data_IF_702499310060
#
_entry.id   IF_702499310060
#
_cell.length_a   1.000
_cell.length_b   1.000
_cell.length_c   1.000
_cell.angle_alpha   90.00
_cell.angle_beta   90.00
_cell.angle_gamma   90.00
#
_symmetry.space_group_name_H-M   'P 1'
#
loop_
_entity.id
_entity.type
_entity.pdbx_description
1 polymer ?
#
# COMPACT_ATOMS: atom_id res chain seq x y z
N UNK A 1 21.73 -71.37 29.15
CA UNK A 1 22.87 -71.03 27.77
C UNK A 1 23.60 -69.57 27.81
N UNK A 2 24.87 -69.23 28.29
CA UNK A 2 25.34 -67.93 28.60
C UNK A 2 25.45 -67.44 26.95
N UNK A 3 25.45 -66.21 27.26
CA UNK A 3 25.76 -65.38 26.30
C UNK A 3 27.17 -65.27 25.41
N UNK A 4 27.86 -65.49 26.45
CA UNK A 4 29.60 -66.05 25.91
C UNK A 4 29.53 -67.02 24.61
N UNK A 5 28.79 -68.34 24.75
CA UNK A 5 28.82 -69.70 24.16
C UNK A 5 28.11 -69.53 22.98
N UNK A 6 26.88 -68.20 22.73
CA UNK A 6 26.59 -68.13 21.41
C UNK A 6 27.27 -66.75 20.84
N UNK A 7 27.67 -66.01 21.25
CA UNK A 7 29.07 -65.20 20.43
C UNK A 7 30.11 -65.72 20.10
N UNK A 8 30.92 -66.86 20.49
CA UNK A 8 31.94 -67.93 20.57
C UNK A 8 31.28 -68.63 19.30
N UNK A 9 30.07 -69.53 19.42
CA UNK A 9 29.64 -69.80 18.05
C UNK A 9 29.59 -69.24 16.96
N UNK A 10 29.11 -68.20 17.20
CA UNK A 10 28.31 -67.11 15.58
C UNK A 10 29.73 -66.71 15.16
N UNK A 11 30.70 -66.55 15.61
CA UNK A 11 32.04 -66.18 15.21
C UNK A 11 33.13 -67.11 14.59
N UNK A 12 33.12 -68.36 15.65
CA UNK A 12 34.02 -69.40 14.76
C UNK A 12 34.21 -69.56 13.54
N UNK A 13 33.24 -69.28 12.22
CA UNK A 13 33.18 -69.41 10.93
C UNK A 13 33.66 -67.96 10.35
N UNK A 14 34.00 -66.71 10.80
CA UNK A 14 34.17 -65.54 10.57
C UNK A 14 35.90 -65.80 9.47
N UNK A 15 35.61 -66.34 8.48
CA UNK A 15 37.30 -65.89 7.74
C UNK A 15 37.45 -64.40 7.20
N UNK A 16 38.39 -63.92 7.93
CA UNK A 16 38.99 -62.04 7.72
C UNK A 16 39.37 -62.15 6.29
N UNK A 17 38.67 -62.10 5.79
CA UNK A 17 39.27 -61.20 4.16
C UNK A 17 40.69 -60.88 4.17
N UNK A 18 41.52 -61.07 3.37
CA UNK A 18 43.14 -60.42 3.47
C UNK A 18 42.79 -58.99 2.89
N UNK A 19 43.39 -57.81 3.89
CA UNK A 19 43.50 -56.25 3.34
C UNK A 19 41.76 -55.87 3.88
N UNK A 20 41.32 -56.25 5.27
CA UNK A 20 39.93 -56.00 5.99
C UNK A 20 40.68 -54.55 6.75
N UNK A 21 41.82 -55.37 7.75
CA UNK A 21 42.60 -54.11 8.18
C UNK A 21 42.75 -52.93 7.47
N UNK A 22 43.34 -53.17 5.94
CA UNK A 22 44.01 -52.02 5.16
C UNK A 22 42.33 -51.32 4.81
N UNK A 23 41.38 -51.84 4.39
CA UNK A 23 40.47 -51.07 4.43
C UNK A 23 39.22 -50.61 5.28
N UNK A 24 39.87 -50.93 6.61
CA UNK A 24 39.02 -50.16 7.69
C UNK A 24 40.07 -48.86 8.14
N UNK A 25 41.30 -49.27 7.90
CA UNK A 25 42.38 -48.21 8.27
C UNK A 25 41.94 -46.59 7.29
N UNK A 26 42.09 -47.63 6.42
CA UNK A 26 41.58 -46.56 4.86
C UNK A 26 40.30 -45.59 4.96
N UNK A 27 39.30 -46.26 5.33
CA UNK A 27 38.09 -45.37 6.20
C UNK A 27 38.23 -44.99 7.39
N UNK A 28 39.35 -45.10 8.26
CA UNK A 28 39.76 -44.82 9.02
C UNK A 28 40.61 -43.03 9.10
N UNK A 29 41.49 -43.17 7.76
CA UNK A 29 41.52 -41.57 7.97
C UNK A 29 41.40 -40.55 6.96
N UNK A 30 39.76 -40.97 6.36
CA UNK A 30 39.29 -40.38 5.39
C UNK A 30 38.15 -39.46 6.82
N UNK A 31 37.83 -39.94 8.07
CA UNK A 31 36.87 -39.32 8.67
C UNK A 31 38.02 -38.60 10.05
N UNK A 32 39.01 -38.88 9.85
CA UNK A 32 39.85 -38.00 10.59
C UNK A 32 40.08 -36.44 10.16
N UNK A 33 40.35 -36.82 8.54
CA UNK A 33 40.59 -35.44 8.55
C UNK A 33 39.54 -34.86 7.74
N UNK A 34 38.72 -35.47 7.59
CA UNK A 34 36.90 -34.05 7.99
C UNK A 34 36.75 -33.67 9.32
N UNK A 35 37.15 -34.11 10.45
CA UNK A 35 37.27 -33.58 11.70
C UNK A 35 37.62 -32.37 11.87
N UNK A 36 38.89 -32.99 11.43
CA UNK A 36 40.15 -31.56 11.32
C UNK A 36 40.24 -30.58 10.30
N UNK A 37 39.30 -30.77 9.28
CA UNK A 37 38.85 -29.51 8.85
C UNK A 37 37.86 -28.68 9.63
N UNK A 38 37.18 -29.16 10.23
CA UNK A 38 35.80 -28.30 11.07
C UNK A 38 36.69 -27.77 12.04
N UNK A 39 37.64 -28.41 12.49
CA UNK A 39 38.08 -27.54 13.96
C UNK A 39 39.14 -26.58 13.96
N UNK A 40 39.87 -26.83 12.85
CA UNK A 40 40.91 -25.71 12.77
C UNK A 40 40.10 -24.30 12.10
N UNK A 41 39.10 -24.69 12.01
CA UNK A 41 38.35 -22.98 11.39
C UNK A 41 37.40 -22.73 12.69
N UNK A 42 37.32 -23.14 13.52
CA UNK A 42 36.98 -22.80 15.08
C UNK A 42 38.07 -22.14 16.03
N UNK A 43 39.31 -22.34 15.86
CA UNK A 43 40.31 -21.85 16.42
C UNK A 43 41.19 -20.94 15.94
N UNK A 44 41.19 -20.47 14.56
CA UNK A 44 41.51 -19.57 13.95
C UNK A 44 40.65 -18.42 13.58
N UNK A 45 39.28 -18.99 14.39
CA UNK A 45 38.39 -17.27 14.74
C UNK A 45 38.53 -17.45 15.97
N UNK A 46 39.08 -18.01 17.08
CA UNK A 46 39.12 -17.34 18.53
C UNK A 46 40.41 -16.56 18.77
N UNK A 47 41.65 -16.97 17.84
CA UNK A 47 43.27 -16.49 17.90
C UNK A 47 43.27 -15.13 17.06
N UNK A 48 42.35 -15.20 16.13
CA UNK A 48 42.42 -13.75 15.32
C UNK A 48 41.49 -12.94 15.87
N UNK A 49 41.36 -12.78 17.20
CA UNK A 49 40.61 -11.76 17.78
C UNK A 49 41.52 -11.13 18.77
N UNK A 50 42.72 -11.02 18.95
CA UNK A 50 43.26 -10.56 20.06
C UNK A 50 44.72 -9.94 19.90
N UNK A 51 44.42 -9.17 18.98
CA UNK A 51 45.90 -7.93 17.87
C UNK A 51 45.05 -7.16 17.77
N UNK A 52 44.10 -6.03 18.11
CA UNK A 52 44.11 -4.89 18.01
C UNK A 52 42.31 -4.64 17.69
N UNK A 53 41.77 -4.89 19.07
CA UNK A 53 40.61 -4.13 19.88
C UNK A 53 40.94 -3.19 20.67
N UNK A 54 40.89 -1.91 20.34
CA UNK A 54 40.85 -0.61 20.94
C UNK A 54 39.71 -0.64 21.95
N UNK A 55 39.43 -0.77 22.86
CA UNK A 55 38.53 -1.10 24.11
C UNK A 55 38.27 0.73 24.51
N UNK A 56 37.53 0.85 23.58
CA UNK A 56 36.71 1.69 23.63
C UNK A 56 35.65 1.49 24.67
N UNK A 57 35.18 2.10 25.79
CA UNK A 57 34.69 1.80 27.12
C UNK A 57 32.73 1.87 25.88
N UNK A 58 32.14 0.64 26.22
CA UNK A 58 30.84 0.63 25.64
C UNK A 58 30.08 2.18 26.62
N UNK A 59 30.02 3.66 26.10
CA UNK A 59 29.20 4.37 26.36
C UNK A 59 28.29 3.85 26.34
N UNK A 60 27.31 3.66 27.57
CA UNK A 60 26.36 3.41 27.67
C UNK A 60 25.03 4.62 27.24
N UNK A 61 25.03 4.27 25.70
CA UNK A 61 23.78 4.81 24.76
C UNK A 61 23.53 3.52 24.16
N UNK A 62 22.61 2.91 24.75
CA UNK A 62 21.71 2.14 24.54
C UNK A 62 20.18 2.68 23.97
N UNK A 63 20.63 3.85 23.51
CA UNK A 63 19.57 4.30 22.73
C UNK A 63 20.14 4.10 21.19
N UNK A 64 21.01 3.32 20.56
CA UNK A 64 21.33 2.57 19.43
C UNK A 64 20.46 1.72 19.00
N UNK A 65 19.66 0.91 20.01
CA UNK A 65 18.82 0.12 19.45
C UNK A 65 17.04 0.92 18.42
N UNK A 66 17.59 2.27 18.20
CA UNK A 66 16.06 2.28 17.58
C UNK A 66 17.13 3.15 16.08
N UNK A 67 18.14 2.99 15.84
CA UNK A 67 18.70 3.31 14.49
C UNK A 67 18.36 2.67 13.38
N UNK A 68 17.91 3.37 12.64
CA UNK A 68 17.23 2.58 11.18
C UNK A 68 18.20 1.90 10.86
N UNK A 69 18.19 0.26 10.22
CA UNK A 69 19.16 -0.25 9.87
C UNK A 69 20.24 -0.03 8.36
N UNK A 70 19.20 0.57 7.91
CA UNK A 70 19.54 1.07 6.21
C UNK A 70 20.64 2.30 6.48
N UNK A 71 20.95 2.90 7.93
CA UNK A 71 22.47 3.58 8.00
C UNK A 71 23.19 3.14 7.76
N UNK A 72 23.23 2.09 8.36
CA UNK A 72 24.73 1.02 8.00
C UNK A 72 24.59 0.18 6.86
N UNK A 73 23.71 -0.03 6.11
CA UNK A 73 23.82 -1.11 5.20
C UNK A 73 24.97 -1.05 4.07
N UNK A 74 25.55 -2.13 3.60
CA UNK A 74 25.84 -1.10 2.49
C UNK A 74 25.26 -0.88 1.23
N UNK A 75 25.34 0.70 0.62
CA UNK A 75 24.82 0.87 -0.30
C UNK A 75 24.79 -0.12 -1.41
N UNK A 76 23.23 -0.22 -2.19
CA UNK A 76 22.96 -1.00 -3.29
C UNK A 76 22.34 -0.59 -4.47
N UNK A 77 21.83 -1.34 -5.32
CA UNK A 77 21.64 -0.72 -6.80
C UNK A 77 22.64 -0.82 -7.67
N UNK A 78 22.37 -0.96 -9.15
CA UNK A 78 23.41 -0.93 -10.16
C UNK A 78 24.15 -0.29 -10.42
N UNK A 79 23.91 1.23 -9.74
CA UNK A 79 24.89 2.28 -9.40
C UNK A 79 25.91 2.18 -8.54
N UNK A 80 25.63 1.59 -7.61
CA UNK A 80 25.97 1.13 -6.12
C UNK A 80 27.61 1.48 -5.93
N UNK A 81 28.58 1.44 -7.17
CA UNK A 81 30.04 1.59 -6.89
C UNK A 81 30.19 2.65 -7.32
N UNK A 82 29.04 3.31 -8.21
CA UNK A 82 29.76 4.39 -8.75
C UNK A 82 29.28 6.03 -7.53
N UNK A 83 30.79 6.22 -7.11
CA UNK A 83 31.68 7.50 -6.32
C UNK A 83 30.79 8.74 -6.72
N UNK A 84 30.67 8.97 -8.22
CA UNK A 84 30.17 10.02 -8.71
C UNK A 84 28.54 10.56 -8.49
N UNK A 85 27.87 9.07 -8.91
CA UNK A 85 26.38 8.94 -8.37
C UNK A 85 26.12 9.46 -7.40
N UNK A 86 26.80 8.56 -6.20
CA UNK A 86 26.48 8.57 -4.71
C UNK A 86 26.76 10.02 -4.44
N UNK A 87 27.47 10.62 -4.19
CA UNK A 87 28.10 11.97 -4.49
C UNK A 87 27.43 13.00 -4.32
N UNK A 88 27.02 12.62 -5.94
CA UNK A 88 25.66 14.20 -6.31
C UNK A 88 24.55 13.71 -5.79
N UNK A 89 24.48 12.30 -5.48
CA UNK A 89 22.94 12.51 -4.59
C UNK A 89 22.80 12.98 -3.64
N UNK A 90 23.77 12.92 -2.53
CA UNK A 90 24.01 13.21 -0.82
C UNK A 90 24.21 14.94 -1.53
N UNK A 91 24.74 15.64 -2.57
CA UNK A 91 25.08 16.72 -2.57
C UNK A 91 23.86 17.56 -3.39
N UNK A 92 22.84 16.73 -3.91
CA UNK A 92 21.51 17.15 -3.98
C UNK A 92 20.79 17.20 -2.81
N UNK A 93 20.98 16.17 -2.16
CA UNK A 93 20.09 16.38 -0.78
C UNK A 93 20.14 17.18 0.52
N UNK A 94 21.93 17.52 0.83
CA UNK A 94 21.97 18.52 1.29
C UNK A 94 21.93 19.88 0.85
N UNK A 95 21.82 19.85 -0.50
CA UNK A 95 21.38 21.26 -1.11
C UNK A 95 19.90 21.73 -0.78
N UNK A 96 19.02 20.65 -0.58
CA UNK A 96 17.66 20.61 -0.40
C UNK A 96 17.36 21.13 0.98
N UNK A 97 18.19 20.78 1.78
CA UNK A 97 17.88 21.37 3.44
C UNK A 97 18.05 22.49 3.73
N UNK A 98 19.23 23.75 2.94
CA UNK A 98 19.29 25.19 2.98
C UNK A 98 17.07 25.42 2.83
N UNK A 99 16.95 24.98 2.47
CA UNK A 99 15.43 25.75 1.94
C UNK A 99 14.24 25.54 3.14
N UNK A 100 14.02 26.74 3.35
CA UNK A 100 13.18 26.36 4.40
C UNK A 100 11.51 26.22 4.71
N UNK A 101 11.66 25.36 3.48
CA UNK A 101 10.44 24.60 3.18
C UNK A 101 9.94 23.38 3.76
N UNK A 102 10.89 23.53 5.42
CA UNK A 102 10.63 22.16 6.01
C UNK A 102 9.59 22.07 6.52
N UNK A 103 7.79 21.69 5.99
CA UNK A 103 6.98 21.46 6.70
C UNK A 103 7.07 20.21 7.61
N UNK A 104 7.77 19.79 7.98
CA UNK A 104 7.71 18.34 8.83
C UNK A 104 8.14 18.45 10.08
N UNK A 105 8.59 19.62 10.71
CA UNK A 105 8.85 19.62 12.08
C UNK A 105 9.77 19.39 12.55
N UNK A 106 11.14 19.30 11.52
CA UNK A 106 12.94 18.55 11.96
C UNK A 106 13.33 20.17 12.45
N UNK A 107 13.84 20.22 13.52
CA UNK A 107 14.56 21.29 13.67
C UNK A 107 16.16 20.79 13.42
N UNK A 108 16.86 19.88 13.42
CA UNK A 108 18.22 19.20 12.92
C UNK A 108 18.13 18.29 11.75
N UNK A 109 19.03 18.24 11.16
CA UNK A 109 19.97 17.94 10.40
C UNK A 109 21.14 17.58 10.09
N UNK A 110 22.25 17.68 10.92
CA UNK A 110 23.32 17.74 11.34
C UNK A 110 23.66 16.47 11.09
N UNK A 111 23.19 15.35 11.52
CA UNK A 111 23.52 13.93 11.68
C UNK A 111 23.65 13.25 9.82
N UNK A 112 24.84 12.42 9.91
CA UNK A 112 25.35 12.39 8.46
C UNK A 112 24.03 10.82 7.75
N UNK A 113 23.55 11.73 6.36
CA UNK A 113 23.28 10.98 5.58
C UNK A 113 23.83 9.68 5.04
N UNK A 114 22.91 8.81 4.48
CA UNK A 114 23.59 7.57 3.67
C UNK A 114 22.41 7.37 2.49
N UNK A 115 22.87 6.92 1.33
CA UNK A 115 22.35 6.68 0.16
C UNK A 115 22.57 4.97 0.58
N UNK A 116 21.07 4.51 0.47
CA UNK A 116 20.84 3.18 0.56
C UNK A 116 21.02 2.24 -0.12
N UNK A 117 20.09 2.62 -1.28
CA UNK A 117 20.08 2.32 -3.10
C UNK A 117 20.58 3.28 -3.93
N UNK A 118 21.02 3.54 -4.82
CA UNK A 118 20.92 3.59 -5.85
C UNK A 118 21.03 3.20 -7.45
N UNK A 119 20.05 3.53 -8.59
CA UNK A 119 20.08 3.01 -9.84
C UNK A 119 19.94 3.38 -10.75
N UNK A 120 20.02 2.95 -11.91
CA UNK A 120 19.06 3.46 -13.36
C UNK A 120 17.60 2.89 -13.65
N UNK A 121 16.94 4.54 -13.45
CA UNK A 121 15.73 4.40 -14.09
C UNK A 121 15.35 4.75 -15.54
N UNK A 122 13.81 4.53 -15.69
CA UNK A 122 13.85 5.47 -17.20
C UNK A 122 13.84 6.86 -17.24
N UNK A 123 13.63 7.38 -15.99
CA UNK A 123 13.64 9.00 -16.15
C UNK A 123 15.09 9.98 -15.76
N UNK A 124 16.12 8.39 -15.59
CA UNK A 124 17.79 8.79 -15.17
C UNK A 124 17.96 8.14 -13.97
N UNK A 125 19.30 8.25 -13.66
CA UNK A 125 19.68 8.24 -11.91
C UNK A 125 18.91 8.38 -11.12
N UNK A 126 18.37 7.35 -10.13
CA UNK A 126 17.64 7.65 -8.68
C UNK A 126 18.00 7.00 -7.62
N UNK A 127 18.14 7.54 -6.27
CA UNK A 127 18.89 7.49 -5.20
C UNK A 127 17.73 7.32 -3.98
N UNK A 128 17.81 6.10 -3.63
CA UNK A 128 16.81 6.42 -2.43
C UNK A 128 17.73 7.11 -1.17
N UNK A 129 17.83 8.18 -0.24
CA UNK A 129 18.85 8.50 0.57
C UNK A 129 17.57 8.43 2.05
N UNK A 130 18.65 7.85 3.26
CA UNK A 130 18.41 7.95 4.65
C UNK A 130 19.49 8.98 5.53
N UNK A 131 18.67 9.49 6.31
CA UNK A 131 19.29 10.25 6.99
C UNK A 131 18.55 10.53 9.07
N UNK A 132 19.23 10.26 9.97
CA UNK A 132 18.60 10.64 11.05
C UNK A 132 18.58 12.03 11.24
N UNK A 133 17.17 12.56 11.72
CA UNK A 133 17.31 13.76 12.18
C UNK A 133 16.33 14.22 13.28
N UNK A 134 16.40 15.60 13.76
CA UNK A 134 15.96 15.43 15.18
C UNK A 134 14.42 16.38 15.12
N UNK A 135 13.17 16.09 15.25
CA UNK A 135 12.12 16.28 14.92
C UNK A 135 11.13 17.18 16.07
N UNK A 136 10.90 17.99 16.29
CA UNK A 136 10.25 18.78 17.26
C UNK A 136 9.15 17.70 18.00
N UNK A 137 9.43 18.17 19.48
CA UNK A 137 8.51 16.80 20.31
C UNK A 137 8.77 15.63 20.40
N UNK A 138 9.55 15.20 19.61
CA UNK A 138 10.21 14.00 19.57
C UNK A 138 11.89 13.99 20.29
N UNK A 139 11.59 12.99 21.41
CA UNK A 139 13.17 13.11 21.87
C UNK A 139 14.06 12.76 21.24
N UNK A 140 13.82 11.41 20.65
CA UNK A 140 15.06 10.59 19.54
C UNK A 140 14.92 10.90 18.21
N UNK A 141 16.37 10.78 17.57
CA UNK A 141 16.53 11.02 16.68
C UNK A 141 15.35 10.00 15.09
N UNK A 142 14.59 10.55 14.53
CA UNK A 142 14.01 10.02 13.31
C UNK A 142 14.29 10.04 12.55
N UNK A 143 14.20 8.54 11.65
CA UNK A 143 15.13 8.27 9.97
C UNK A 143 13.53 9.43 9.08
N UNK A 144 14.68 10.16 8.41
CA UNK A 144 14.23 10.81 7.31
C UNK A 144 14.25 9.68 5.67
N UNK A 145 13.58 9.81 5.26
CA UNK A 145 13.74 8.50 3.92
C UNK A 145 13.22 9.37 3.04
N UNK A 146 13.99 9.56 1.80
CA UNK A 146 13.62 10.12 0.67
C UNK A 146 14.22 9.84 -1.21
N UNK A 147 13.66 10.30 -1.86
CA UNK A 147 14.05 10.26 -3.08
C UNK A 147 14.69 11.36 -3.80
N UNK A 148 16.01 11.08 -4.13
CA UNK A 148 16.66 11.77 -5.07
C UNK A 148 16.87 11.48 -6.46
N UNK A 149 16.19 12.60 -7.50
CA UNK A 149 16.01 12.02 -9.08
C UNK A 149 16.28 12.88 -9.64
N UNK A 150 16.48 13.36 -11.12
CA UNK A 150 16.34 14.49 -12.02
C UNK A 150 17.34 15.58 -11.42
N UNK A 151 17.86 15.11 -10.51
CA UNK A 151 18.67 16.38 -9.69
C UNK A 151 18.33 17.55 -8.35
N UNK A 152 17.26 16.74 -8.46
CA UNK A 152 16.29 16.96 -6.75
C UNK A 152 15.94 15.74 -5.88
N UNK A 153 15.42 16.54 -4.69
CA UNK A 153 14.36 15.91 -3.63
C UNK A 153 13.40 15.82 -4.26
N UNK A 154 12.80 14.33 -4.96
CA UNK A 154 11.58 14.68 -5.50
C UNK A 154 10.33 14.39 -4.52
N UNK A 155 10.77 13.51 -3.34
CA UNK A 155 9.68 13.34 -2.05
C UNK A 155 10.56 12.90 -0.87
N UNK A 156 10.08 13.07 0.03
CA UNK A 156 11.05 12.72 1.33
C UNK A 156 9.62 12.11 2.51
N UNK A 157 9.72 11.63 3.54
CA UNK A 157 9.13 11.35 5.14
C UNK A 157 9.75 11.08 6.02
N UNK A 158 9.40 11.70 6.81
CA UNK A 158 9.88 11.40 8.52
C UNK A 158 9.02 10.30 8.62
N UNK A 159 9.77 8.88 9.50
CA UNK A 159 9.31 7.89 9.71
C UNK A 159 8.82 8.04 11.30
N UNK A 160 8.33 8.45 11.98
CA UNK A 160 8.13 8.64 13.00
C UNK A 160 7.64 6.98 13.77
N UNK A 161 6.63 6.46 13.43
CA UNK A 161 6.74 4.75 13.87
C UNK A 161 6.98 3.79 13.04
N UNK A 162 8.05 2.92 13.30
CA UNK A 162 8.50 1.73 12.42
C UNK A 162 7.43 1.01 11.96
N UNK A 163 7.35 0.68 10.24
CA UNK A 163 6.46 0.18 9.58
C UNK A 163 5.22 1.55 9.33
N UNK A 164 5.47 2.15 9.16
CA UNK A 164 4.29 3.46 8.76
C UNK A 164 4.70 4.23 7.56
N UNK A 165 6.34 3.82 7.49
CA UNK A 165 6.78 4.47 6.23
C UNK A 165 6.18 3.99 4.63
N UNK A 166 6.04 5.18 4.41
CA UNK A 166 4.74 5.31 2.85
C UNK A 166 6.03 4.31 1.64
N UNK A 167 7.21 4.69 1.23
CA UNK A 167 8.31 3.82 0.85
C UNK A 167 7.48 3.73 -0.62
N UNK A 168 6.60 4.80 -1.45
CA UNK A 168 6.63 4.94 -2.88
C UNK A 168 6.91 6.10 -3.40
N UNK A 169 7.38 6.79 -4.81
CA UNK A 169 8.01 7.85 -5.04
C UNK A 169 7.35 8.02 -6.46
N UNK A 170 6.74 8.50 -6.77
CA UNK A 170 6.44 8.49 -8.39
C UNK A 170 7.51 9.55 -8.72
N UNK A 171 7.99 8.97 -10.07
CA UNK A 171 8.94 10.04 -10.86
C UNK A 171 8.08 10.28 -11.95
N UNK A 172 8.81 11.72 -12.44
CA UNK A 172 7.98 11.81 -14.35
C UNK A 172 6.82 12.82 -13.97
N UNK A 173 5.98 12.32 -15.38
CA UNK A 173 4.58 12.79 -15.60
C UNK A 173 3.80 11.71 -14.90
N UNK A 174 2.48 12.39 -14.98
CA UNK A 174 1.83 11.96 -14.07
C UNK A 174 1.47 10.54 -14.03
N UNK A 175 2.21 9.33 -14.78
CA UNK A 175 2.20 8.44 -15.36
C UNK A 175 3.47 7.37 -15.06
N UNK A 176 4.85 8.28 -14.53
CA UNK A 176 6.33 7.78 -14.89
C UNK A 176 6.55 6.23 -13.96
N UNK A 177 7.67 6.21 -13.73
CA UNK A 177 8.63 5.46 -13.09
C UNK A 177 8.32 5.27 -11.56
N UNK A 178 7.56 4.40 -10.98
CA UNK A 178 7.58 4.36 -9.57
C UNK A 178 8.85 4.02 -8.91
N UNK A 179 9.29 4.09 -7.93
CA UNK A 179 10.27 3.68 -6.93
C UNK A 179 9.34 3.27 -5.63
N UNK A 180 9.59 2.15 -5.40
CA UNK A 180 8.82 1.17 -4.07
C UNK A 180 9.67 0.16 -3.91
N UNK A 181 9.59 0.69 -1.74
CA UNK A 181 9.97 0.20 -0.95
C UNK A 181 9.68 -0.96 -0.79
N UNK A 182 10.08 -2.94 -0.33
CA UNK A 182 9.51 -3.58 0.20
C UNK A 182 9.24 -3.71 1.64
N UNK A 183 10.11 -2.58 2.65
CA UNK A 183 10.38 -2.92 4.09
C UNK A 183 9.97 -4.22 4.44
N UNK A 184 10.63 -5.44 4.04
CA UNK A 184 10.79 -6.71 4.36
C UNK A 184 9.68 -7.51 4.06
N UNK A 185 8.76 -7.07 3.40
CA UNK A 185 7.45 -7.58 2.85
C UNK A 185 7.55 -8.07 1.08
N UNK A 186 6.93 -8.78 0.77
CA UNK A 186 7.00 -9.07 -0.85
C UNK A 186 6.12 -8.06 -1.44
N UNK A 187 6.34 -7.45 -2.83
CA UNK A 187 5.63 -6.34 -3.26
C UNK A 187 4.74 -7.10 -4.72
N UNK A 188 3.45 -6.73 -4.44
CA UNK A 188 2.24 -6.99 -5.56
C UNK A 188 1.85 -5.82 -6.04
N UNK A 189 1.79 -5.92 -7.60
CA UNK A 189 1.14 -5.04 -8.45
C UNK A 189 0.31 -5.54 -8.96
N UNK A 190 -1.00 -4.42 -8.71
CA UNK A 190 -1.84 -4.65 -9.86
C UNK A 190 -2.26 -3.04 -10.69
N UNK A 191 -2.56 -3.22 -12.12
CA UNK A 191 -2.59 -1.59 -12.60
C UNK A 191 -3.76 -1.21 -12.75
N UNK A 192 -5.33 -2.52 -12.95
CA UNK A 192 -6.44 -2.16 -13.35
C UNK A 192 -7.76 -2.85 -12.96
N UNK A 193 -8.12 -3.03 -12.38
CA UNK A 193 -9.51 -3.61 -11.64
C UNK A 193 -10.17 -3.89 -13.23
N UNK A 194 -10.44 -5.21 -13.17
CA UNK A 194 -11.64 -5.68 -14.24
C UNK A 194 -13.27 -5.49 -13.26
N UNK A 195 -14.34 -4.90 -13.98
CA UNK A 195 -15.58 -5.07 -13.46
C UNK A 195 -15.88 -6.81 -13.66
N UNK A 196 -16.78 -7.56 -13.35
CA UNK A 196 -17.83 -8.75 -13.43
C UNK A 196 -19.38 -8.57 -14.07
N UNK A 197 -19.63 -9.48 -14.17
CA UNK A 197 -21.01 -10.04 -14.35
C UNK A 197 -22.11 -9.27 -13.54
N UNK A 198 -21.40 -9.70 -11.93
CA UNK A 198 -22.12 -9.40 -10.96
C UNK A 198 -21.50 -8.22 -10.24
N UNK A 199 -21.09 -6.95 -10.98
CA UNK A 199 -20.48 -5.42 -11.27
C UNK A 199 -19.55 -5.95 -9.80
N UNK A 200 -18.63 -6.61 -9.21
CA UNK A 200 -17.61 -6.69 -8.67
C UNK A 200 -16.15 -6.54 -8.86
N UNK A 201 -15.65 -6.04 -8.75
CA UNK A 201 -14.14 -5.89 -8.86
C UNK A 201 -13.19 -7.06 -8.56
N UNK A 202 -12.21 -7.44 -9.55
CA UNK A 202 -11.30 -8.50 -9.55
C UNK A 202 -9.71 -7.84 -10.08
N UNK A 203 -9.11 -7.79 -9.28
CA UNK A 203 -7.57 -7.35 -9.74
C UNK A 203 -6.50 -8.86 -9.92
N UNK A 204 -6.26 -8.51 -11.06
CA UNK A 204 -4.80 -9.45 -11.31
C UNK A 204 -3.44 -8.73 -10.38
N UNK A 205 -3.23 -9.55 -9.51
CA UNK A 205 -2.00 -9.48 -8.63
C UNK A 205 -0.68 -9.90 -8.97
N UNK A 206 0.63 -9.22 -9.44
CA UNK A 206 2.07 -9.42 -9.81
C UNK A 206 2.23 -9.52 -8.73
N UNK A 207 3.56 -10.18 -8.17
CA UNK A 207 4.72 -9.77 -7.52
C UNK A 207 5.65 -9.21 -8.25
N UNK A 208 5.98 -8.39 -7.82
CA UNK A 208 6.91 -7.39 -8.39
C UNK A 208 8.41 -7.67 -7.85
N UNK A 209 9.43 -7.85 -8.62
CA UNK A 209 10.74 -8.44 -7.87
C UNK A 209 11.54 -7.20 -7.52
N UNK A 210 12.04 -7.28 -6.39
CA UNK A 210 12.77 -5.94 -5.95
C UNK A 210 13.73 -6.33 -5.98
N UNK A 211 14.85 -5.58 -5.81
CA UNK A 211 16.07 -6.15 -5.44
C UNK A 211 16.71 -6.45 -3.88
N UNK A 212 17.87 -6.88 -3.84
CA UNK A 212 18.29 -7.71 -2.30
C UNK A 212 18.31 -6.63 -1.35
N UNK A 213 17.96 -5.06 -1.78
CA UNK A 213 17.82 -4.02 -0.87
C UNK A 213 16.25 -3.68 -0.61
N UNK A 214 15.79 -4.56 -1.07
CA UNK A 214 14.06 -4.66 -1.02
C UNK A 214 13.40 -3.44 -1.96
N UNK A 215 14.33 -2.79 -2.97
CA UNK A 215 13.85 -2.02 -3.63
C UNK A 215 13.12 -2.54 -5.78
N UNK A 216 12.11 -1.57 -5.59
CA UNK A 216 11.27 -2.15 -6.91
C UNK A 216 11.11 -0.28 -7.23
N UNK A 217 11.95 -1.29 -9.11
CA UNK A 217 11.60 0.04 -10.00
C UNK A 217 10.29 -0.17 -10.96
N UNK A 218 9.38 0.46 -11.26
CA UNK A 218 7.80 -0.60 -11.82
C UNK A 218 8.04 1.15 -12.99
N UNK A 219 7.37 0.96 -14.10
CA UNK A 219 7.02 1.80 -15.15
C UNK A 219 5.62 1.02 -15.37
N UNK A 220 4.81 2.06 -15.28
CA UNK A 220 3.11 2.36 -15.86
C UNK A 220 2.96 2.58 -17.06
N UNK A 221 2.04 2.52 -17.44
CA UNK A 221 1.47 2.99 -18.11
C UNK A 221 0.70 4.34 -18.10
N UNK A 222 1.06 5.49 -19.57
CA UNK A 222 0.27 6.32 -18.86
C UNK A 222 -0.82 6.77 -18.14
N UNK A 223 -1.87 5.88 -18.67
CA UNK A 223 -3.48 5.72 -18.56
C UNK A 223 -3.92 5.01 -17.22
N UNK A 224 -2.75 3.66 -16.60
CA UNK A 224 -2.96 2.72 -15.95
C UNK A 224 -2.52 3.31 -14.15
N UNK A 225 -3.45 3.34 -13.30
CA UNK A 225 -3.48 3.56 -12.24
C UNK A 225 -2.90 2.39 -11.17
N UNK A 226 -1.67 1.90 -11.18
CA UNK A 226 -0.64 1.08 -10.30
C UNK A 226 -1.49 1.30 -9.08
N UNK A 227 -1.84 0.01 -8.64
CA UNK A 227 -2.02 -0.32 -6.84
C UNK A 227 -0.65 -1.69 -6.51
N UNK A 228 0.12 -0.69 -5.76
CA UNK A 228 1.20 -1.57 -4.67
C UNK A 228 0.35 -2.07 -3.28
N UNK A 229 0.33 -3.37 -2.98
CA UNK A 229 0.34 -3.89 -1.77
C UNK A 229 1.53 -4.76 -1.04
N UNK A 230 2.00 -4.39 0.10
CA UNK A 230 3.09 -4.95 0.81
C UNK A 230 2.50 -6.14 1.33
N UNK A 231 2.96 -7.25 1.29
CA UNK A 231 2.08 -8.51 1.50
C UNK A 231 2.98 -10.02 1.79
N UNK A 232 2.76 -11.11 2.79
CA UNK A 232 3.82 -12.12 2.58
C UNK A 232 3.10 -13.33 1.65
N UNK A 233 1.99 -13.01 0.92
CA UNK A 233 1.24 -13.57 0.20
C UNK A 233 0.45 -13.17 -1.03
N UNK A 234 0.29 -13.51 -2.14
CA UNK A 234 -0.69 -12.71 -3.28
C UNK A 234 -2.01 -12.32 -2.50
N UNK A 235 -2.39 -10.67 -2.33
CA UNK A 235 -3.62 -10.79 -2.26
C UNK A 235 -4.32 -11.36 -3.05
N UNK A 236 -5.97 -11.70 -2.61
CA UNK A 236 -7.17 -12.28 -3.50
C UNK A 236 -7.65 -11.69 -4.29
N UNK A 237 -7.87 -12.19 -5.81
CA UNK A 237 -8.47 -11.12 -6.60
C UNK A 237 -9.52 -9.83 -6.10
N UNK A 238 -10.16 -10.45 -5.23
CA UNK A 238 -11.43 -9.49 -4.85
C UNK A 238 -11.33 -9.12 -3.93
N UNK A 239 -9.79 -9.42 -3.28
CA UNK A 239 -9.46 -8.55 -1.66
C UNK A 239 -9.42 -6.81 -2.06
N UNK A 240 -10.22 -5.90 -1.90
CA UNK A 240 -10.36 -4.36 -1.67
C UNK A 240 -9.92 -3.60 -0.24
N UNK A 241 -9.29 -4.20 0.80
CA UNK A 241 -9.43 -4.03 2.05
C UNK A 241 -7.92 -4.04 2.63
N UNK A 242 -6.94 -4.77 1.53
CA UNK A 242 -5.62 -4.58 1.78
C UNK A 242 -4.99 -3.20 1.93
N UNK A 243 -4.10 -2.93 2.77
CA UNK A 243 -3.54 -1.58 2.67
C UNK A 243 -2.55 -0.95 1.57
N UNK A 244 -3.08 -0.79 0.39
CA UNK A 244 -2.21 0.30 -0.30
C UNK A 244 -1.17 1.01 -0.20
N UNK A 245 -0.12 0.93 -0.63
CA UNK A 245 1.40 1.36 -0.64
C UNK A 245 0.95 2.99 -1.32
N UNK A 246 0.95 4.19 -0.68
CA UNK A 246 0.66 5.42 -0.71
C UNK A 246 1.64 6.28 -1.02
N UNK A 247 1.66 6.88 -1.93
CA UNK A 247 2.71 8.01 -2.16
C UNK A 247 2.52 9.23 -1.15
N UNK A 248 3.36 10.22 -0.76
CA UNK A 248 3.12 11.36 0.20
C UNK A 248 2.16 12.55 -0.90
N UNK A 249 2.63 12.36 -2.70
CA UNK A 249 1.40 13.03 -2.93
C UNK A 249 0.15 13.19 -3.12
N UNK A 250 -0.28 11.45 -2.96
CA UNK A 250 -1.58 11.12 -2.55
C UNK A 250 -2.26 11.49 -1.50
N UNK A 251 -1.28 11.71 -0.37
CA UNK A 251 -1.81 11.83 1.43
C UNK A 251 -2.00 12.83 1.59
N UNK A 252 -0.73 14.53 0.82
CA UNK A 252 -0.37 15.40 1.76
C UNK A 252 -1.27 16.64 1.66
N UNK A 253 -1.43 17.35 2.39
CA UNK A 253 -2.09 19.11 2.29
C UNK A 253 -0.87 19.79 1.15
N UNK A 254 -2.06 19.79 0.15
CA UNK A 254 -0.88 20.31 -0.75
C UNK A 254 -1.52 19.82 -2.18
N UNK A 255 -2.62 18.88 -2.39
CA UNK A 255 -2.61 18.50 -3.50
C UNK A 255 -3.24 20.00 -4.22
N UNK A 256 -2.55 19.99 -5.62
CA UNK A 256 -3.35 21.06 -6.50
C UNK A 256 -4.88 20.42 -6.96
N UNK A 257 -5.65 21.03 -6.49
CA UNK A 257 -7.13 20.60 -6.15
C UNK A 257 -7.29 19.63 -7.75
N UNK A 258 -7.48 18.31 -7.47
CA UNK A 258 -7.88 17.70 -8.50
C UNK A 258 -8.94 17.81 -8.69
N UNK A 259 -9.56 18.41 -9.80
CA UNK A 259 -10.93 18.69 -10.00
C UNK A 259 -11.89 17.39 -10.03
N UNK A 260 -12.51 17.34 -8.52
CA UNK A 260 -13.33 16.23 -8.89
C UNK A 260 -13.89 15.76 -10.00
N UNK A 261 -13.23 14.69 -10.48
CA UNK A 261 -14.32 14.54 -11.85
C UNK A 261 -15.60 13.62 -11.33
N UNK A 262 -16.70 14.65 -11.56
CA UNK A 262 -17.79 14.20 -11.62
C UNK A 262 -18.74 15.50 -11.60
N UNK A 263 -19.73 15.62 -10.45
CA UNK A 263 -21.01 16.58 -10.32
C UNK A 263 -20.47 17.50 -9.92
N UNK A 264 -19.61 17.56 -9.09
CA UNK A 264 -18.76 18.73 -8.34
C UNK A 264 -19.78 19.61 -6.95
N UNK A 265 -20.93 18.71 -6.77
CA UNK A 265 -21.58 18.92 -5.30
C UNK A 265 -21.55 19.20 -4.62
N UNK A 266 -21.43 19.19 -3.70
CA UNK A 266 -21.35 19.95 -1.91
C UNK A 266 -22.60 19.37 -1.01
N UNK A 267 -23.18 19.62 -1.57
CA UNK A 267 -24.96 19.21 -0.65
C UNK A 267 -25.31 17.87 -0.01
N UNK A 268 -25.05 18.13 1.01
CA UNK A 268 -25.50 16.21 1.80
C UNK A 268 -26.64 16.14 2.11
N UNK A 269 -27.13 15.72 0.92
CA UNK A 269 -28.92 15.39 1.89
C UNK A 269 -29.59 14.73 2.44
N UNK A 270 -29.01 13.77 3.26
CA UNK A 270 -29.23 13.09 4.12
C UNK A 270 -29.59 13.56 5.71
N UNK A 271 -29.44 14.76 5.95
CA UNK A 271 -29.87 15.60 7.07
C UNK A 271 -31.70 16.14 7.53
N UNK A 272 -32.36 15.79 6.26
CA UNK A 272 -33.57 15.30 5.78
C UNK A 272 -34.46 13.87 6.68
N UNK A 273 -33.18 13.29 6.25
CA UNK A 273 -33.88 11.74 6.94
C UNK A 273 -33.19 11.05 7.95
N UNK A 274 -33.63 10.94 9.00
CA UNK A 274 -32.70 10.74 10.58
C UNK A 274 -31.77 8.57 10.26
N UNK A 275 -30.79 9.35 9.55
CA UNK A 275 -29.99 8.19 9.27
C UNK A 275 -29.67 7.45 10.30
N UNK A 276 -29.30 5.77 10.35
CA UNK A 276 -29.02 4.94 11.40
C UNK A 276 -27.92 5.70 12.16
N UNK A 277 -27.48 5.25 13.38
CA UNK A 277 -26.35 5.76 14.07
C UNK A 277 -25.00 5.15 13.69
N UNK A 278 -24.88 4.79 12.51
CA UNK A 278 -23.89 4.04 12.03
C UNK A 278 -23.22 3.84 10.51
N UNK A 279 -23.57 5.55 10.00
CA UNK A 279 -23.11 5.46 8.45
C UNK A 279 -22.47 7.42 8.26
N UNK A 280 -21.41 6.87 8.53
CA UNK A 280 -20.38 8.04 7.76
C UNK A 280 -19.99 7.35 6.85
N UNK A 281 -19.61 7.76 5.56
CA UNK A 281 -18.93 8.15 3.88
C UNK A 281 -18.23 7.30 4.15
N UNK A 282 -16.85 7.64 5.39
CA UNK A 282 -16.00 6.43 4.99
C UNK A 282 -16.32 4.88 5.37
N UNK A 283 -17.68 4.59 6.64
CA UNK A 283 -18.00 3.27 6.46
C UNK A 283 -18.47 2.57 5.29
N UNK A 284 -19.09 3.16 4.59
CA UNK A 284 -19.97 2.94 3.31
C UNK A 284 -19.08 2.51 1.97
N UNK A 285 -17.60 3.40 2.41
CA UNK A 285 -16.93 3.29 1.01
C UNK A 285 -16.27 1.78 1.39
N UNK A 286 -15.51 1.41 2.94
CA UNK A 286 -15.18 0.27 3.33
C UNK A 286 -15.66 -1.07 3.25
N UNK A 287 -17.78 -0.77 3.56
CA UNK A 287 -18.55 -1.90 2.74
C UNK A 287 -18.56 -2.20 1.82
N UNK A 288 -18.47 -1.65 0.85
CA UNK A 288 -18.38 -1.53 -0.70
C UNK A 288 -17.39 -2.04 -0.94
N UNK A 289 -15.92 -1.80 -0.17
CA UNK A 289 -14.35 -1.90 -0.56
C UNK A 289 -14.58 -3.76 -0.11
N UNK A 290 -15.25 -3.76 1.20
CA UNK A 290 -14.44 -5.03 1.59
C UNK A 290 -16.05 -6.11 0.51
N UNK A 291 -16.65 -5.22 -0.51
CA UNK A 291 -17.47 -6.69 -1.32
C UNK A 291 -16.77 -6.74 -2.65
N UNK A 292 -16.11 -5.52 -2.87
CA UNK A 292 -14.95 -5.74 -4.24
C UNK A 292 -15.77 -4.99 -5.57
N UNK A 293 -17.18 -3.93 -4.66
CA UNK A 293 -17.81 -3.13 -5.39
C UNK A 293 -17.10 -1.64 -5.75
N UNK A 294 -16.00 -1.16 -5.17
CA UNK A 294 -15.24 -0.15 -4.84
C UNK A 294 -14.06 -0.34 -4.88
N UNK A 295 -13.01 0.54 -5.91
CA UNK A 295 -11.42 0.27 -6.22
C UNK A 295 -10.68 0.66 -4.46
N UNK A 296 -9.86 1.09 -4.33
CA UNK A 296 -8.64 0.97 -3.39
C UNK A 296 -8.17 2.66 -3.52
N UNK A 297 -8.19 2.72 -4.35
CA UNK A 297 -8.28 4.08 -5.04
C UNK A 297 -9.15 5.00 -5.10
N UNK A 298 -10.10 4.95 -4.73
CA UNK A 298 -11.65 5.52 -3.73
C UNK A 298 -11.03 5.93 -2.43
N UNK A 299 -10.48 7.37 -2.13
CA UNK A 299 -10.17 7.45 -0.77
C UNK A 299 -11.36 8.76 -0.78
N UNK A 300 -11.72 9.17 0.75
CA UNK A 300 -12.34 10.16 0.89
C UNK A 300 -12.54 11.49 0.06
N UNK A 301 -11.41 11.62 -0.03
CA UNK A 301 -11.16 12.74 -1.11
C UNK A 301 -12.04 12.43 -2.54
N UNK A 302 -12.19 11.55 -3.20
CA UNK A 302 -12.46 10.73 -4.25
C UNK A 302 -13.71 10.76 -4.68
N UNK A 303 -14.41 10.44 -3.37
CA UNK A 303 -15.64 10.92 -3.21
C UNK A 303 -16.19 12.09 -3.24
N UNK A 304 -17.91 11.96 -3.95
CA UNK A 304 -18.18 13.54 -4.13
C UNK A 304 -18.67 14.02 -2.58
N UNK A 305 -18.36 15.53 -3.23
CA UNK A 305 -18.36 16.22 -1.47
C UNK A 305 -20.56 16.20 -1.18
N UNK A 306 -20.98 15.06 -2.19
CA UNK A 306 -22.69 15.03 -1.85
C UNK A 306 -23.19 13.72 -1.90
N UNK A 307 -24.48 13.45 -0.98
CA UNK A 307 -24.72 12.36 -0.73
C UNK A 307 -26.45 12.29 -0.67
N UNK A 308 -26.91 11.39 -1.25
CA UNK A 308 -28.30 11.25 -1.52
C UNK A 308 -28.94 10.22 -0.51
N UNK A 309 -30.10 10.22 0.11
CA UNK A 309 -30.49 9.13 1.07
C UNK A 309 -31.76 9.36 1.04
N UNK A 310 -32.17 8.19 1.16
CA UNK A 310 -33.88 7.59 1.73
C UNK A 310 -34.34 6.73 1.88
N UNK A 311 -35.26 6.06 3.09
CA UNK A 311 -35.64 5.20 3.22
C UNK A 311 -36.70 4.60 2.51
N UNK A 312 -36.39 3.18 2.18
CA UNK A 312 -37.19 2.55 1.46
C UNK A 312 -38.25 1.61 1.41
N UNK A 313 -39.34 1.52 1.05
CA UNK A 313 -40.80 0.90 1.35
C UNK A 313 -40.30 -0.06 2.07
N UNK A 314 -39.11 -1.10 2.28
CA UNK A 314 -39.03 -2.08 2.92
C UNK A 314 -38.61 -1.79 4.79
N UNK A 315 -38.36 -0.35 4.82
CA UNK A 315 -37.84 0.10 6.08
C UNK A 315 -36.11 -0.14 5.85
N UNK A 316 -35.63 -0.69 4.51
CA UNK A 316 -33.82 -0.32 4.12
C UNK A 316 -33.40 1.15 4.22
N UNK A 317 -32.08 1.56 4.81
CA UNK A 317 -31.77 2.84 4.24
C UNK A 317 -30.89 2.63 3.20
N UNK A 318 -31.25 3.82 2.24
CA UNK A 318 -30.46 4.12 1.11
C UNK A 318 -29.70 5.07 0.83
N UNK A 319 -28.31 5.16 0.70
CA UNK A 319 -27.16 6.05 0.60
C UNK A 319 -26.48 5.95 -0.58
N UNK A 320 -26.51 6.83 -1.53
CA UNK A 320 -25.82 7.02 -3.00
C UNK A 320 -24.67 8.34 -3.05
N UNK A 321 -23.43 8.20 -3.45
CA UNK A 321 -23.03 8.88 -3.97
C UNK A 321 -21.95 8.66 -5.29
N UNK A 322 -21.05 9.57 -5.90
CA UNK A 322 -20.22 9.44 -6.79
C UNK A 322 -19.09 9.06 -6.07
N UNK A 323 -18.51 8.49 -6.97
CA UNK A 323 -16.54 8.27 -6.93
C UNK A 323 -16.11 7.97 -8.42
N UNK A 324 -14.81 8.64 -8.85
CA UNK A 324 -14.37 8.77 -9.83
C UNK A 324 -15.36 8.84 -11.62
N UNK A 325 -16.35 9.88 -11.34
CA UNK A 325 -16.96 9.81 -12.68
C UNK A 325 -18.06 8.54 -12.41
N UNK A 326 -18.39 7.69 -11.58
CA UNK A 326 -19.39 7.20 -11.36
C UNK A 326 -20.47 6.88 -10.38
N UNK A 327 -21.70 6.68 -10.29
CA UNK A 327 -22.55 6.29 -9.18
C UNK A 327 -22.24 5.32 -8.55
N UNK A 328 -22.70 5.21 -7.12
CA UNK A 328 -22.58 4.36 -6.27
C UNK A 328 -23.79 4.59 -5.21
N UNK A 329 -23.77 2.91 -4.62
CA UNK A 329 -24.82 3.58 -3.51
C UNK A 329 -24.89 2.19 -2.34
N UNK A 330 -25.07 2.30 -1.55
CA UNK A 330 -25.63 1.31 -0.22
C UNK A 330 -26.59 1.27 0.24
N UNK A 331 -27.08 -0.03 0.49
CA UNK A 331 -28.63 -0.01 1.41
C UNK A 331 -28.21 -1.01 3.04
N UNK A 332 -29.00 -0.30 3.86
CA UNK A 332 -28.95 -0.45 5.49
C UNK A 332 -29.68 -1.22 5.76
N UNK A 333 -29.83 -2.34 6.69
CA UNK A 333 -31.07 -2.35 7.68
C UNK A 333 -31.49 -0.84 8.24
N UNK A 334 -32.84 -0.85 9.39
CA UNK A 334 -32.94 -0.23 10.23
C UNK A 334 -32.02 0.07 11.08
N UNK A 335 -31.32 -1.11 11.71
CA UNK A 335 -30.26 -1.25 12.89
C UNK A 335 -29.01 -0.86 11.83
N UNK A 336 -28.73 -0.35 10.68
CA UNK A 336 -27.49 -0.02 9.87
C UNK A 336 -26.50 -1.48 9.82
N UNK A 337 -27.04 -2.41 9.85
CA UNK A 337 -26.27 -3.76 8.89
C UNK A 337 -25.99 -3.36 7.51
N UNK A 338 -25.32 -3.95 6.87
CA UNK A 338 -24.79 -3.55 5.40
C UNK A 338 -25.72 -4.73 4.85
N UNK A 339 -26.79 -4.27 3.81
CA UNK A 339 -27.90 -5.31 2.98
C UNK A 339 -27.48 -5.10 1.71
N UNK A 340 -26.97 -4.32 0.98
CA UNK A 340 -26.75 -4.83 -0.73
C UNK A 340 -26.17 -3.23 -1.08
N UNK A 341 -25.08 -3.86 -2.36
CA UNK A 341 -24.69 -2.37 -2.89
C UNK A 341 -24.95 -2.27 -4.00
N UNK A 342 -24.78 -0.95 -4.67
CA UNK A 342 -25.38 -0.73 -6.06
C UNK A 342 -24.11 -0.05 -6.24
N UNK A 343 -24.21 -0.46 -8.25
CA UNK A 343 -22.84 0.04 -8.60
C UNK A 343 -24.00 1.17 -10.11
N UNK A 344 -24.18 1.97 -9.65
CA UNK A 344 -24.64 3.06 -10.84
C UNK A 344 -24.00 2.62 -12.03
N UNK A 345 -24.45 4.12 -12.62
CA UNK A 345 -24.32 4.53 -14.26
C UNK A 345 -22.94 5.79 -14.18
N UNK A 346 -22.69 5.96 -15.17
CA UNK A 346 -21.55 7.67 -15.13
C UNK A 346 -22.13 8.98 -14.46
N UNK A 347 -21.68 9.45 -13.11
CA UNK A 347 -22.43 10.78 -13.27
C UNK A 347 -21.73 11.96 -13.95
N UNK A 348 -22.55 12.11 -15.08
CA UNK A 348 -22.23 13.40 -15.60
C UNK A 348 -22.82 14.61 -15.60
N UNK A 349 -22.02 15.64 -15.50
CA UNK A 349 -22.34 17.09 -15.00
C UNK A 349 -23.32 17.29 -16.02
N UNK A 350 -24.03 18.47 -15.78
CA UNK A 350 -24.92 19.44 -17.03
C UNK A 350 -25.55 18.50 -17.66
N UNK A 351 -25.95 16.92 -16.77
CA UNK A 351 -27.41 16.84 -17.38
C UNK A 351 -28.53 16.68 -16.43
N UNK A 352 -29.74 16.65 -16.70
CA UNK A 352 -30.80 16.73 -15.99
C UNK A 352 -30.83 15.30 -15.38
N UNK A 353 -31.13 15.08 -13.97
CA UNK A 353 -31.17 14.21 -13.17
C UNK A 353 -30.17 13.35 -13.70
N UNK A 354 -28.63 13.81 -13.08
CA UNK A 354 -27.25 13.27 -13.52
C UNK A 354 -27.29 12.28 -12.52
N UNK A 355 -27.99 11.84 -11.13
CA UNK A 355 -27.98 11.03 -10.53
C UNK A 355 -29.59 10.26 -10.81
N UNK A 356 -29.55 9.09 -11.10
CA UNK A 356 -30.44 7.76 -11.52
C UNK A 356 -29.55 6.36 -11.07
N UNK A 357 -29.99 6.24 -9.80
CA UNK A 357 -29.77 4.90 -9.38
C UNK A 357 -30.74 4.25 -8.82
N UNK A 358 -30.86 2.96 -9.57
CA UNK A 358 -31.94 1.74 -9.54
C UNK A 358 -31.62 0.88 -8.25
N UNK A 359 -32.27 0.61 -7.41
CA UNK A 359 -32.05 -0.16 -5.96
C UNK A 359 -32.42 -1.44 -6.47
N UNK A 360 -31.81 -2.54 -5.35
CA UNK A 360 -31.87 -3.79 -5.64
C UNK A 360 -33.61 -4.13 -5.21
N UNK A 361 -34.12 -5.29 -5.31
CA UNK A 361 -35.36 -6.21 -5.07
C UNK A 361 -36.39 -5.03 -5.07
N UNK A 362 -36.30 -4.48 -6.52
CA UNK A 362 -37.49 -3.22 -6.35
C UNK A 362 -37.81 -2.15 -5.26
N UNK A 363 -36.45 -1.55 -4.80
CA UNK A 363 -36.56 -1.26 -3.72
C UNK A 363 -37.06 0.65 -4.51
N UNK A 364 -37.07 0.58 -6.00
CA UNK A 364 -37.57 2.03 -6.65
C UNK A 364 -36.14 2.42 -7.09
N UNK A 365 -35.50 3.96 -7.35
CA UNK A 365 -34.92 4.60 -8.25
C UNK A 365 -34.34 5.82 -7.08
N UNK A 366 -33.14 6.10 -7.01
CA UNK A 366 -33.02 7.36 -6.25
C UNK A 366 -32.54 8.27 -7.54
N UNK A 367 -33.19 9.45 -7.53
CA UNK A 367 -33.63 10.47 -8.45
C UNK A 367 -32.77 11.42 -7.89
N UNK A 368 -31.36 12.20 -8.26
CA UNK A 368 -30.97 13.82 -7.47
C UNK A 368 -30.70 14.25 -8.62
N UNK A 369 -30.44 15.72 -8.35
CA UNK A 369 -30.04 17.08 -9.26
C UNK A 369 -30.15 18.13 -8.40
N UNK A 370 -29.37 18.89 -7.83
CA UNK A 370 -28.79 19.98 -7.35
C UNK A 370 -29.55 21.17 -7.79
N UNK A 371 -30.29 21.75 -6.79
CA UNK A 371 -31.09 23.12 -7.00
C UNK A 371 -32.09 22.87 -7.96
N UNK A 372 -32.99 21.27 -7.57
CA UNK A 372 -34.41 21.47 -8.53
C UNK A 372 -35.12 20.55 -7.54
N UNK A 373 -36.59 20.75 -7.93
CA UNK A 373 -37.74 20.17 -7.28
C UNK A 373 -38.34 18.14 -8.08
N UNK A 374 -37.79 17.61 -7.14
CA UNK A 374 -37.68 16.25 -8.29
C UNK A 374 -39.52 15.24 -7.50
N UNK A 375 -39.89 14.92 -8.55
CA UNK A 375 -41.41 14.27 -8.35
C UNK A 375 -42.56 14.94 -8.38
N UNK A 376 -43.42 13.86 -7.84
CA UNK A 376 -44.90 14.78 -7.80
C UNK A 376 -45.01 15.66 -6.29
N UNK A 377 -44.11 15.04 -5.32
CA UNK A 377 -44.12 15.73 -4.06
C UNK A 377 -43.33 17.44 -4.11
N UNK A 378 -42.85 17.28 -5.13
CA UNK A 378 -41.35 18.10 -5.91
C UNK A 378 -40.49 18.50 -4.62
N UNK A 379 -39.57 17.25 -4.01
CA UNK A 379 -39.11 17.58 -2.97
C UNK A 379 -37.59 17.82 -4.01
N UNK A 380 -37.12 18.66 -2.38
CA UNK A 380 -35.63 19.91 -3.21
C UNK A 380 -34.20 18.33 -3.00
N UNK A 381 -33.88 18.35 -4.24
CA UNK A 381 -32.90 17.73 -4.76
C UNK A 381 -32.29 16.43 -5.00
N UNK A 382 -33.49 15.45 -4.15
CA UNK A 382 -33.61 14.19 -3.80
C UNK A 382 -35.05 13.56 -3.64
N UNK A 383 -34.92 12.46 -4.81
CA UNK A 383 -36.35 11.95 -4.64
C UNK A 383 -36.58 10.30 -4.75
N UNK A 384 -36.99 9.47 -3.70
CA UNK A 384 -36.90 8.43 -4.35
C UNK A 384 -37.98 7.56 -4.89
N UNK A 385 -38.20 7.50 -6.18
CA UNK A 385 -38.94 7.17 -7.40
C UNK A 385 -39.71 5.55 -6.62
N UNK A 386 -40.76 5.35 -6.84
CA UNK A 386 -41.36 3.98 -6.12
C UNK A 386 -40.98 3.22 -7.17
N UNK A 387 -40.61 1.47 -7.35
CA UNK A 387 -40.56 0.71 -8.19
C UNK A 387 -41.86 0.58 -9.08
N UNK A 388 -41.51 0.62 -10.68
CA UNK A 388 -42.09 0.52 -11.84
C UNK A 388 -42.50 2.35 -11.99
N UNK A 389 -41.97 3.03 -11.62
CA UNK A 389 -40.95 4.26 -11.93
C UNK A 389 -41.10 4.17 -13.19
N UNK A 390 -41.65 4.99 -14.42
CA UNK A 390 -40.65 4.92 -15.74
C UNK A 390 -40.39 6.24 -15.99
N UNK A 391 -40.74 7.25 -15.13
CA UNK A 391 -40.29 9.00 -15.74
C UNK A 391 -40.95 9.19 -14.46
N UNK A 392 -39.96 10.66 -14.60
CA UNK A 392 -39.77 11.50 -13.20
C UNK A 392 -39.69 13.31 -13.56
N UNK A 393 -40.64 13.81 -13.23
CA UNK A 393 -41.00 15.17 -13.11
C UNK A 393 -39.58 16.25 -12.49
N UNK A 394 -38.22 16.70 -13.03
CA UNK A 394 -37.73 17.23 -12.40
C UNK A 394 -37.92 19.05 -13.10
N UNK A 395 -37.93 19.50 -12.01
CA UNK A 395 -38.75 21.17 -11.82
C UNK A 395 -37.08 21.41 -11.30
N UNK A 396 -36.56 22.91 -12.92
CA UNK A 396 -34.95 23.47 -12.50
C UNK A 396 -35.90 25.05 -12.82
N UNK A 397 -35.82 25.95 -11.60
CA UNK A 397 -35.61 27.13 -12.29
C UNK A 397 -37.80 27.57 -13.22
N UNK A 398 -38.15 27.20 -12.55
CA UNK A 398 -39.43 26.35 -12.73
C UNK A 398 -39.90 26.43 -13.77
N UNK A 399 -39.16 25.18 -14.38
CA UNK A 399 -39.52 24.72 -16.10
C UNK A 399 -39.20 23.55 -15.71
N UNK A 400 -40.30 22.46 -16.00
CA UNK A 400 -40.18 21.04 -15.66
C UNK A 400 -39.82 20.55 -17.12
N UNK A 401 -39.02 19.03 -16.74
CA UNK A 401 -38.49 18.26 -17.78
C UNK A 401 -38.88 17.07 -17.08
N UNK A 402 -39.37 16.78 -17.87
CA UNK A 402 -39.17 14.74 -17.80
C UNK A 402 -38.42 13.93 -18.06
N UNK A 403 -37.85 13.45 -17.10
CA UNK A 403 -36.79 12.23 -17.22
C UNK A 403 -37.11 10.74 -17.46
N UNK A 404 -36.86 10.07 -18.30
CA UNK A 404 -36.99 8.14 -17.79
C UNK A 404 -35.69 7.71 -17.22
N UNK A 405 -36.45 6.99 -16.40
CA UNK A 405 -35.66 6.43 -15.26
C UNK A 405 -35.28 4.87 -15.40
N UNK A 406 -34.35 4.42 -15.21
CA UNK A 406 -34.19 2.79 -15.70
C UNK A 406 -34.84 2.00 -15.48
#
# INVERSE_FOLDING_TARGET
MELKQAMETATAGLDVRPGFVGDVMAGGRRRQTRKLVTLTAVVALVAGATAGVVLTRPSSDDRASGIDARLTAPTAGDLSSSKDDVDRALDVWHNAQKSPTVGEGITDFSMASHVYWIGTTEDGPAAVVVQPVQVSGVPEPKPLVGLVAMGKVVDREVVIEPGEERGRYDLGSPSGTQVVLSLGKRLFLSQDPVRGQDNRLSREWREVAADAAGVAVVSARPQSKPVFVRADSPPRPDDFTAQPVRSKAETGQGRAFLPRSGLGWSTVNCKAESAPPTHSPAQVQEDLQRRALLDFLVGFDAAGSWEACAWTPDGRFAMAFEAFGQLYGALYTAQGTFSAGVVGGPAVKDTVAPVRLALPDGQGTIVADAGTLIGPEQRENVWLAPAGTTEVTVVRNGTPTVVPLP
#
